data_IF_847407646640
#
_entry.id   IF_847407646640
#
_cell.length_a   1.000
_cell.length_b   1.000
_cell.length_c   1.000
_cell.angle_alpha   90.00
_cell.angle_beta   90.00
_cell.angle_gamma   90.00
#
_symmetry.space_group_name_H-M   'P 1'
#
loop_
_entity.id
_entity.type
_entity.pdbx_description
1 polymer ?
#
# COMPACT_ATOMS: atom_id res chain seq x y z
N UNK A 1 9.65 0.88 13.27
CA UNK A 1 9.66 -0.95 13.59
C UNK A 1 8.26 -0.73 12.91
N UNK A 2 7.93 -1.97 12.55
CA UNK A 2 6.42 -2.44 12.26
C UNK A 2 5.66 -2.92 13.00
N UNK A 3 4.41 -1.79 12.88
CA UNK A 3 3.50 -2.62 14.06
C UNK A 3 3.18 -4.21 14.41
N UNK A 4 2.78 -4.73 15.15
CA UNK A 4 2.61 -6.03 15.50
C UNK A 4 1.25 -6.73 14.59
N UNK A 5 1.13 -7.54 13.79
CA UNK A 5 -0.17 -8.25 13.13
C UNK A 5 -1.40 -8.16 13.90
N UNK A 6 -1.39 -8.28 15.16
CA UNK A 6 -2.55 -8.51 16.12
C UNK A 6 -3.15 -6.96 16.23
N UNK A 7 -2.52 -6.06 15.85
CA UNK A 7 -2.40 -4.65 16.30
C UNK A 7 -3.01 -3.76 14.81
N UNK A 8 -2.63 -4.54 13.98
CA UNK A 8 -3.36 -4.95 12.75
C UNK A 8 -4.72 -5.21 12.55
N UNK A 9 -4.79 -6.42 12.55
CA UNK A 9 -5.58 -7.16 12.74
C UNK A 9 -7.42 -6.59 13.81
N UNK A 10 -6.80 -5.76 15.17
CA UNK A 10 -7.41 -5.01 15.72
C UNK A 10 -8.15 -3.88 14.75
N UNK A 11 -7.29 -3.02 14.30
CA UNK A 11 -7.78 -1.99 13.19
C UNK A 11 -8.63 -2.44 12.27
N UNK A 12 -8.82 -3.57 11.90
CA UNK A 12 -9.43 -3.98 10.99
C UNK A 12 -10.49 -5.27 11.18
N UNK A 13 -10.56 -5.08 12.47
CA UNK A 13 -11.74 -6.26 13.41
C UNK A 13 -13.21 -5.29 12.99
N UNK A 14 -14.49 -6.31 12.45
CA UNK A 14 -15.54 -5.94 12.04
C UNK A 14 -15.58 -5.60 10.83
N UNK A 15 -14.69 -5.32 10.20
CA UNK A 15 -14.73 -4.56 9.15
C UNK A 15 -15.12 -5.47 8.05
N UNK A 16 -15.91 -5.78 6.85
CA UNK A 16 -16.78 -6.18 6.03
C UNK A 16 -15.53 -6.55 4.78
N UNK A 17 -14.98 -6.06 4.24
CA UNK A 17 -14.40 -6.36 3.05
C UNK A 17 -12.78 -5.51 3.13
N UNK A 18 -11.62 -5.97 3.35
CA UNK A 18 -10.63 -4.72 2.82
C UNK A 18 -10.22 -4.37 1.53
N UNK A 19 -10.16 -3.24 1.67
CA UNK A 19 -9.69 -2.03 0.16
C UNK A 19 -8.33 -1.72 0.35
N UNK A 20 -7.22 -2.09 -0.27
CA UNK A 20 -5.67 -1.18 0.12
C UNK A 20 -6.32 -0.28 -1.74
N UNK A 21 -6.06 1.30 -1.00
CA UNK A 21 -5.95 2.26 -2.00
C UNK A 21 -4.66 2.51 -2.34
N UNK A 22 -3.99 2.85 -3.22
CA UNK A 22 -2.90 3.28 -3.87
C UNK A 22 -2.94 5.08 -3.60
N UNK A 23 -2.41 5.83 -3.98
CA UNK A 23 -2.04 7.06 -4.76
C UNK A 23 -2.64 7.11 -6.11
N UNK A 24 -3.97 7.90 -6.83
CA UNK A 24 -4.11 8.21 -7.83
C UNK A 24 -3.32 7.78 -8.84
N UNK A 25 -3.11 7.50 -10.27
CA UNK A 25 -2.13 7.47 -11.24
C UNK A 25 -0.84 6.25 -10.68
N UNK A 26 -1.15 5.15 -10.05
CA UNK A 26 -0.35 4.55 -9.24
C UNK A 26 1.20 4.17 -9.81
N UNK A 27 2.53 4.27 -9.42
CA UNK A 27 3.65 3.92 -9.60
C UNK A 27 4.28 2.86 -9.41
N UNK A 28 5.90 2.32 -9.29
CA UNK A 28 5.92 1.41 -9.24
C UNK A 28 6.15 1.07 -7.80
N UNK A 29 6.30 1.91 -6.84
CA UNK A 29 6.49 1.99 -5.52
C UNK A 29 4.91 1.79 -4.84
N UNK A 30 3.94 2.23 -5.60
CA UNK A 30 2.08 2.45 -5.01
C UNK A 30 1.78 0.96 -4.97
N UNK A 31 2.24 0.12 -5.86
CA UNK A 31 1.87 -0.71 -6.90
C UNK A 31 1.91 -1.96 -6.22
N UNK A 32 3.76 -2.43 -6.14
CA UNK A 32 4.36 -3.32 -5.18
C UNK A 32 3.95 -3.29 -3.55
N UNK A 33 4.02 -1.83 -2.89
CA UNK A 33 3.35 -1.38 -1.72
C UNK A 33 1.52 -2.27 -1.38
N UNK A 34 1.31 -2.05 -2.09
CA UNK A 34 -0.59 -2.39 -2.20
C UNK A 34 0.00 -3.88 -2.64
N UNK A 35 0.47 -4.49 -3.03
CA UNK A 35 0.57 -5.86 -3.29
C UNK A 35 1.29 -6.65 -2.28
N UNK A 36 2.29 -5.90 -1.64
CA UNK A 36 3.24 -6.19 -0.33
C UNK A 36 2.21 -6.38 0.60
N UNK A 37 1.30 -5.23 1.29
CA UNK A 37 0.09 -5.35 1.92
C UNK A 37 -0.49 -6.19 2.12
N UNK A 38 -0.98 -6.26 0.83
CA UNK A 38 -2.00 -7.86 0.64
C UNK A 38 -2.03 -8.93 0.62
N UNK A 39 -0.41 -9.49 0.47
CA UNK A 39 -0.16 -10.65 1.05
C UNK A 39 0.68 -10.43 2.09
N UNK A 40 0.75 -9.79 3.08
CA UNK A 40 0.80 -9.71 4.77
C UNK A 40 -0.38 -9.91 5.19
N UNK A 41 -1.70 -9.55 4.60
CA UNK A 41 -3.08 -9.55 5.10
C UNK A 41 -3.34 -11.26 4.97
N UNK A 42 -2.97 -11.51 3.75
CA UNK A 42 -3.56 -12.77 3.23
C UNK A 42 -2.78 -14.25 4.16
N UNK A 43 -1.46 -13.73 4.18
CA UNK A 43 -0.54 -15.18 4.64
C UNK A 43 -0.73 -14.98 6.50
N UNK A 44 -0.76 -13.93 7.04
CA UNK A 44 -0.56 -14.02 8.82
C UNK A 44 -2.57 -13.59 8.99
N UNK A 45 -3.09 -13.24 8.66
CA UNK A 45 -4.10 -13.29 9.11
C UNK A 45 -5.80 -13.71 8.05
N UNK A 46 -5.23 -14.48 7.15
CA UNK A 46 -6.57 -15.11 6.30
C UNK A 46 -7.19 -14.26 5.77
N UNK A 47 -7.27 -12.45 5.29
CA UNK A 47 -7.87 -11.70 5.19
C UNK A 47 -7.62 -11.79 3.64
N UNK A 48 -8.53 -12.05 2.96
CA UNK A 48 -8.86 -11.57 1.55
C UNK A 48 -8.85 -10.30 0.91
N UNK A 49 -7.83 -9.45 0.56
CA UNK A 49 -8.39 -7.81 0.63
C UNK A 49 -8.05 -7.66 -1.29
N UNK A 50 -8.76 -6.23 -1.97
CA UNK A 50 -8.53 -5.88 -3.39
C UNK A 50 -7.87 -4.25 -3.24
N UNK A 51 -7.07 -4.10 -3.85
CA UNK A 51 -6.30 -3.32 -4.20
C UNK A 51 -6.83 -2.80 -5.43
N UNK A 52 -6.89 -1.42 -5.35
CA UNK A 52 -7.55 -0.23 -5.68
C UNK A 52 -6.96 0.77 -6.37
N UNK A 53 -7.22 1.38 -7.04
CA UNK A 53 -7.00 2.96 -7.47
C UNK A 53 -7.52 3.25 -8.55
N UNK A 54 -7.34 5.06 -8.60
CA UNK A 54 -8.20 5.75 -9.26
C UNK A 54 -7.15 6.13 -10.70
N UNK A 55 -7.45 7.32 -11.21
CA UNK A 55 -6.63 7.69 -12.53
C UNK A 55 -6.32 6.40 -13.61
N UNK A 56 -4.82 6.70 -13.87
CA UNK A 56 -4.78 5.66 -14.98
C UNK A 56 -2.79 5.39 -14.90
N UNK A 57 -2.71 3.89 -15.21
CA UNK A 57 -1.37 3.77 -14.75
C UNK A 57 -0.61 4.05 -16.23
N UNK A 58 -0.19 5.04 -16.51
CA UNK A 58 0.53 5.69 -17.34
C UNK A 58 1.53 5.15 -18.53
N UNK A 59 2.62 5.21 -17.27
CA UNK A 59 3.89 4.85 -18.11
C UNK A 59 3.97 3.42 -18.49
N UNK A 60 4.58 3.26 -19.79
CA UNK A 60 5.08 1.80 -20.15
C UNK A 60 5.32 0.56 -19.35
N UNK A 61 6.34 1.24 -18.86
CA UNK A 61 7.17 0.19 -17.70
C UNK A 61 6.15 -0.46 -16.09
N UNK A 62 5.58 1.08 -15.44
CA UNK A 62 4.66 0.26 -15.13
C UNK A 62 3.27 -0.88 -15.66
N UNK A 63 2.85 -0.66 -16.71
CA UNK A 63 1.78 -1.09 -17.33
C UNK A 63 2.61 -2.79 -17.31
N UNK A 64 3.69 -2.56 -17.83
CA UNK A 64 4.48 -3.82 -18.29
C UNK A 64 4.55 -4.69 -16.73
N UNK A 65 5.20 -3.91 -15.47
CA UNK A 65 5.23 -4.36 -14.63
C UNK A 65 3.92 -5.10 -14.08
N UNK A 66 2.69 -4.41 -13.96
CA UNK A 66 1.47 -4.85 -13.71
C UNK A 66 0.99 -6.49 -14.69
N UNK A 67 1.58 -6.18 -15.76
CA UNK A 67 1.02 -7.94 -16.80
C UNK A 67 1.91 -8.60 -17.04
N UNK A 68 3.52 -8.19 -16.40
CA UNK A 68 4.55 -9.52 -16.50
C UNK A 68 4.31 -10.22 -14.95
N UNK A 69 4.16 -9.23 -13.88
CA UNK A 69 3.96 -9.95 -12.23
C UNK A 69 2.43 -10.30 -11.92
N UNK A 70 1.63 -10.05 -13.08
CA UNK A 70 0.38 -10.33 -13.14
C UNK A 70 -0.40 -10.00 -11.53
N UNK A 71 -0.03 -8.49 -11.70
CA UNK A 71 -0.29 -8.12 -10.34
C UNK A 71 -1.99 -7.70 -10.51
N UNK A 72 -3.20 -8.05 -9.52
CA UNK A 72 -4.13 -7.81 -9.88
C UNK A 72 -4.97 -6.39 -8.83
N UNK A 73 -4.99 -5.26 -9.86
CA UNK A 73 -5.53 -4.19 -9.17
C UNK A 73 -7.01 -3.52 -9.90
N UNK A 74 -7.60 -3.59 -9.23
CA UNK A 74 -9.17 -3.16 -9.86
C UNK A 74 -8.97 -1.62 -9.88
N UNK A 75 -9.47 -0.68 -10.77
CA UNK A 75 -9.90 0.61 -10.93
C UNK A 75 -11.58 0.40 -9.87
N UNK A 76 -11.48 1.74 -9.43
CA UNK A 76 -12.32 2.40 -8.40
C UNK A 76 -13.64 1.97 -9.01
N UNK A 77 -13.65 2.63 -10.32
CA UNK A 77 -14.82 2.56 -11.19
C UNK A 77 -15.57 1.27 -11.49
N UNK A 78 -14.54 0.32 -11.51
CA UNK A 78 -15.50 -1.25 -11.36
C UNK A 78 -15.50 -1.68 -9.80
N UNK A 79 -15.67 -0.71 -8.62
CA UNK A 79 -15.90 -1.13 -7.05
C UNK A 79 -16.76 -0.45 -6.33
N UNK A 80 -17.61 -1.28 -6.19
CA UNK A 80 -18.71 -0.45 -4.93
C UNK A 80 -18.11 -0.75 -3.61
N UNK A 81 -17.69 0.60 -3.25
CA UNK A 81 -17.40 0.98 -1.77
C UNK A 81 -18.54 0.64 -0.82
N UNK A 82 -18.47 0.21 0.27
CA UNK A 82 -19.27 0.30 1.59
C UNK A 82 -18.48 0.81 2.46
N UNK A 83 -19.39 2.26 3.72
CA UNK A 83 -18.72 2.28 5.02
C UNK A 83 -18.36 1.30 5.77
N UNK A 84 -19.15 0.17 5.90
CA UNK A 84 -18.82 -1.28 6.19
C UNK A 84 -17.16 -1.76 6.23
N UNK A 85 -16.79 -1.55 5.12
CA UNK A 85 -15.55 -2.16 4.44
C UNK A 85 -14.16 -1.29 5.41
N UNK A 86 -13.23 -1.86 5.02
CA UNK A 86 -11.81 -1.87 6.20
C UNK A 86 -10.92 -1.21 4.72
N UNK A 87 -10.59 0.21 5.00
CA UNK A 87 -9.50 0.67 4.21
C UNK A 87 -8.10 0.90 4.76
N UNK A 88 -6.99 0.53 3.75
CA UNK A 88 -6.21 1.19 4.40
C UNK A 88 -5.03 1.54 3.32
N UNK A 89 -4.34 2.69 3.73
CA UNK A 89 -3.86 3.28 2.17
C UNK A 89 -2.21 2.90 2.52
N UNK A 90 -2.07 2.93 0.95
CA UNK A 90 -0.27 2.42 1.22
C UNK A 90 0.40 3.84 -0.18
N UNK A 91 1.27 4.48 0.20
CA UNK A 91 2.05 4.84 -0.31
C UNK A 91 0.97 6.69 -0.93
N UNK A 92 0.38 7.07 0.41
CA UNK A 92 -0.69 8.22 0.51
C UNK A 92 -1.33 7.93 1.50
N UNK A 93 -1.65 8.84 1.61
CA UNK A 93 -1.99 9.71 3.17
C UNK A 93 -3.45 10.65 3.08
N UNK A 94 -4.70 9.91 4.13
CA UNK A 94 -5.86 10.61 3.68
C UNK A 94 -5.96 12.62 3.55
N UNK A 95 -6.34 12.90 3.23
CA UNK A 95 -6.83 14.49 2.99
C UNK A 95 -5.56 14.83 2.18
N UNK A 96 -4.86 13.99 1.47
CA UNK A 96 -3.80 15.16 0.65
C UNK A 96 -4.28 15.34 -0.97
N UNK A 97 -5.46 14.85 -1.17
CA UNK A 97 -5.91 15.21 -2.49
C UNK A 97 -5.74 14.15 -3.50
N UNK A 98 -4.25 13.31 -3.34
CA UNK A 98 -4.00 12.29 -4.43
C UNK A 98 -4.05 10.77 -3.99
N UNK A 99 -5.75 10.47 -3.68
CA UNK A 99 -6.41 9.39 -3.54
C UNK A 99 -7.87 9.65 -3.38
N UNK A 100 -8.03 8.51 -4.27
CA UNK A 100 -9.45 8.60 -4.08
C UNK A 100 -10.64 7.65 -3.34
N UNK A 101 -9.76 7.97 -2.02
CA UNK A 101 -10.77 7.45 -0.62
C UNK A 101 -12.12 8.33 -0.27
N UNK A 102 -13.24 7.75 0.01
CA UNK A 102 -14.09 8.59 0.51
C UNK A 102 -13.62 9.47 1.67
N UNK A 103 -13.51 11.32 1.70
CA UNK A 103 -13.56 11.62 3.16
C UNK A 103 -13.86 11.74 4.09
N UNK A 104 -14.85 11.18 4.03
CA UNK A 104 -15.55 10.85 5.45
C UNK A 104 -15.35 9.31 5.98
N UNK A 105 -14.58 9.04 5.51
CA UNK A 105 -14.07 7.36 6.02
C UNK A 105 -12.75 7.61 6.84
N UNK A 106 -12.68 7.01 8.12
CA UNK A 106 -11.29 6.91 8.83
C UNK A 106 -10.29 5.96 8.20
N UNK A 107 -9.54 5.45 7.59
CA UNK A 107 -9.03 4.34 7.18
C UNK A 107 -8.54 3.80 8.92
N UNK A 108 -8.17 2.51 8.32
CA UNK A 108 -7.38 1.82 9.42
C UNK A 108 -6.39 1.75 9.50
N UNK A 109 -5.59 1.56 8.36
CA UNK A 109 -4.25 1.86 8.22
C UNK A 109 -3.40 2.58 7.43
N UNK A 110 -2.67 3.60 7.58
CA UNK A 110 -1.63 3.94 7.05
C UNK A 110 -0.34 3.93 6.89
N UNK A 111 0.23 3.43 5.49
CA UNK A 111 1.69 3.20 5.32
C UNK A 111 2.67 4.38 4.45
N UNK A 112 3.01 4.98 4.69
CA UNK A 112 3.47 5.82 3.55
C UNK A 112 5.28 6.11 4.19
N UNK A 113 5.98 6.69 3.27
CA UNK A 113 7.57 7.07 3.33
C UNK A 113 7.36 8.90 2.96
N UNK A 114 6.30 9.49 2.65
CA UNK A 114 6.37 10.70 2.51
C UNK A 114 6.08 11.11 3.65
N UNK A 115 6.43 13.16 3.71
CA UNK A 115 6.43 13.87 4.98
C UNK A 115 5.40 13.66 5.82
N UNK A 116 4.74 13.36 6.89
CA UNK A 116 3.44 13.26 7.55
C UNK A 116 2.49 14.38 6.81
N UNK A 117 1.09 14.06 6.71
CA UNK A 117 0.15 15.09 6.85
C UNK A 117 -0.49 15.71 7.72
N UNK A 118 0.23 16.28 8.53
CA UNK A 118 -0.50 16.86 10.01
C UNK A 118 -2.45 16.90 10.16
N UNK A 119 -3.07 16.47 9.17
CA UNK A 119 -4.31 16.87 8.74
C UNK A 119 -4.79 15.25 8.81
N UNK A 120 -4.26 14.53 8.64
CA UNK A 120 -4.52 13.04 8.52
C UNK A 120 -4.99 12.57 9.63
N UNK A 121 -6.54 11.25 9.73
CA UNK A 121 -6.91 11.00 10.32
C UNK A 121 -6.77 9.52 9.79
N UNK A 122 -6.37 8.67 10.89
CA UNK A 122 -6.53 7.25 11.06
C UNK A 122 -6.10 6.40 12.28
N UNK A 123 -6.59 5.02 12.17
CA UNK A 123 -6.63 4.09 13.40
C UNK A 123 -5.15 3.75 13.65
N UNK A 124 -4.63 3.49 12.51
CA UNK A 124 -3.17 2.93 12.59
C UNK A 124 -2.32 4.02 11.69
N UNK A 125 -0.96 4.43 12.07
CA UNK A 125 -0.68 5.00 10.90
C UNK A 125 1.23 5.05 11.17
N UNK A 126 1.62 4.44 10.08
CA UNK A 126 2.95 3.96 10.04
C UNK A 126 3.73 5.01 9.12
N UNK A 127 4.10 6.09 9.46
CA UNK A 127 4.56 7.02 7.95
C UNK A 127 6.25 7.26 8.51
N UNK A 128 6.97 6.73 7.88
CA UNK A 128 8.44 7.17 8.05
C UNK A 128 9.23 7.42 6.80
N UNK A 129 9.29 9.49 7.23
CA UNK A 129 9.97 10.25 5.87
C UNK A 129 11.45 9.65 5.69
N UNK A 130 12.09 8.93 6.80
CA UNK A 130 13.51 8.97 6.51
C UNK A 130 13.86 7.71 5.37
N UNK A 131 12.40 6.75 4.98
CA UNK A 131 12.70 5.86 4.32
C UNK A 131 12.42 6.26 2.84
N UNK A 132 13.32 5.55 2.08
CA UNK A 132 13.61 5.56 0.59
C UNK A 132 12.06 5.27 -0.27
N UNK A 133 11.17 4.33 0.50
CA UNK A 133 9.86 4.04 -0.16
C UNK A 133 8.92 3.19 0.54
N UNK A 134 7.80 3.64 0.32
CA UNK A 134 6.71 2.41 1.16
C UNK A 134 6.91 1.08 0.59
N UNK A 135 7.58 0.65 -0.32
CA UNK A 135 8.08 -1.01 -0.47
C UNK A 135 8.92 -1.08 0.51
N UNK A 136 10.41 -0.06 0.78
CA UNK A 136 10.83 -0.92 1.81
C UNK A 136 10.21 -0.49 3.27
N UNK A 137 9.27 -0.02 3.60
CA UNK A 137 8.65 -0.48 4.57
C UNK A 137 7.77 -1.12 5.24
N UNK A 138 7.13 -1.49 3.91
CA UNK A 138 6.65 -3.22 3.35
C UNK A 138 7.49 -4.11 3.31
N UNK A 139 8.19 -4.22 3.13
CA UNK A 139 9.33 -5.45 3.03
C UNK A 139 9.68 -5.92 4.44
N UNK A 140 10.14 -4.51 5.04
CA UNK A 140 10.47 -5.19 6.97
C UNK A 140 9.11 -5.70 7.25
N UNK A 141 7.85 -5.26 7.09
CA UNK A 141 7.11 -6.06 7.64
C UNK A 141 7.24 -7.62 6.84
N UNK A 142 7.24 -7.52 5.96
CA UNK A 142 7.07 -9.23 5.51
C UNK A 142 8.47 -10.16 6.16
N UNK A 143 9.46 -9.34 5.89
CA UNK A 143 10.94 -9.86 6.67
C UNK A 143 10.49 -9.80 7.88
N UNK A 144 10.47 -8.98 8.80
CA UNK A 144 10.20 -9.63 10.33
C UNK A 144 9.06 -10.44 11.02
N UNK A 145 8.22 -10.60 10.07
CA UNK A 145 7.01 -11.58 10.42
C UNK A 145 7.51 -13.19 9.34
N UNK A 146 8.69 -13.20 8.83
CA UNK A 146 9.46 -14.05 8.54
C UNK A 146 8.77 -15.09 7.25
N UNK A 147 8.12 -14.17 6.48
CA UNK A 147 6.82 -14.46 5.81
C UNK A 147 8.17 -15.34 3.98
N UNK A 148 7.30 -15.51 3.41
CA UNK A 148 8.13 -16.08 2.56
C UNK A 148 7.53 -15.16 1.27
N UNK A 149 8.44 -14.96 0.45
CA UNK A 149 8.20 -13.23 -0.66
C UNK A 149 8.32 -13.95 -2.04
N UNK A 150 6.96 -14.38 -2.65
CA UNK A 150 6.71 -15.21 -3.94
C UNK A 150 7.71 -14.18 -4.87
N UNK A 151 8.30 -14.86 -5.54
CA UNK A 151 9.40 -14.02 -6.59
C UNK A 151 8.86 -12.89 -7.42
N UNK A 152 7.43 -13.24 -7.86
CA UNK A 152 6.54 -12.10 -8.50
C UNK A 152 7.01 -10.61 -8.06
N UNK A 153 6.12 -10.81 -6.56
CA UNK A 153 6.34 -10.06 -4.94
C UNK A 153 7.58 -9.29 -5.03
N UNK A 154 8.85 -10.13 -4.61
CA UNK A 154 10.04 -9.57 -4.70
C UNK A 154 10.50 -8.70 -5.67
N UNK A 155 10.30 -9.19 -7.04
CA UNK A 155 10.40 -8.50 -8.16
C UNK A 155 10.02 -7.13 -8.33
N UNK A 156 8.75 -6.95 -7.92
CA UNK A 156 7.60 -5.50 -7.42
C UNK A 156 8.42 -4.86 -6.73
N UNK A 157 8.65 -5.43 -5.56
CA UNK A 157 9.43 -4.77 -4.35
C UNK A 157 10.59 -4.42 -4.75
N UNK A 158 11.21 -4.59 -5.47
CA UNK A 158 12.36 -4.37 -5.73
C UNK A 158 12.94 -3.52 -6.93
N UNK A 159 11.80 -3.60 -7.57
CA UNK A 159 11.68 -2.48 -8.82
C UNK A 159 11.03 -1.06 -8.32
N UNK A 160 10.01 -0.99 -7.61
CA UNK A 160 9.16 -0.05 -6.54
C UNK A 160 10.68 0.50 -5.61
N UNK A 161 11.58 -0.01 -4.58
CA UNK A 161 12.35 0.07 -4.39
C UNK A 161 13.28 1.28 -5.50
N UNK A 162 13.99 0.95 -6.29
CA UNK A 162 14.81 0.97 -7.39
C UNK A 162 14.03 2.51 -8.03
N UNK A 163 12.81 2.07 -8.29
CA UNK A 163 12.39 3.41 -9.03
C UNK A 163 12.16 4.65 -8.11
N UNK A 164 11.56 4.30 -6.95
CA UNK A 164 11.70 5.44 -6.14
C UNK A 164 12.26 6.24 -5.60
N UNK A 165 13.77 5.48 -5.30
CA UNK A 165 15.24 5.93 -4.95
C UNK A 165 16.28 6.29 -6.33
N UNK A 166 15.53 6.17 -7.09
CA UNK A 166 15.87 6.71 -8.53
C UNK A 166 17.29 5.65 -8.96
N UNK A 167 17.57 4.38 -8.57
CA UNK A 167 18.50 3.90 -8.51
C UNK A 167 19.66 4.08 -7.40
N UNK A 168 18.99 4.02 -6.17
CA UNK A 168 19.70 4.29 -4.49
C UNK A 168 20.35 5.51 -4.53
N UNK A 169 19.97 6.88 -5.22
CA UNK A 169 21.02 7.97 -5.97
C UNK A 169 20.45 9.20 -5.07
N UNK A 170 18.98 8.94 -3.89
CA UNK A 170 18.87 9.65 -3.25
C UNK A 170 19.34 9.34 -2.18
N UNK A 171 20.33 9.62 -1.33
CA UNK A 171 20.63 9.87 0.37
C UNK A 171 19.38 10.34 1.15
N UNK A 172 19.48 9.79 2.03
CA UNK A 172 18.10 10.33 3.33
C UNK A 172 18.77 11.31 4.13
N UNK A 173 18.48 12.63 4.15
CA UNK A 173 19.24 13.31 5.18
C UNK A 173 19.40 13.07 6.66
#
# INVERSE_FOLDING_TARGET
MPYSIEKIAGALKGKRKIIIFTHNNPDPDAIASAWAMKHLLKELLNIKSRIVYDGFIGRAENKAMVKLLKIKLSHLSKIKLSNRDGFILVDTQPGVGNNSMPLQIIPSLVIDHHPLNKKQKSILVDVRKDVGSTASILTEYLVNNNLEIPKNLATALFYGIESETQGLSIETD
#
